data_IF_807894006402
#
_entry.id   IF_807894006402
#
_cell.length_a   1.000
_cell.length_b   1.000
_cell.length_c   1.000
_cell.angle_alpha   90.00
_cell.angle_beta   90.00
_cell.angle_gamma   90.00
#
_symmetry.space_group_name_H-M   'P 1'
#
loop_
_entity.id
_entity.type
_entity.pdbx_description
1 polymer ?
#
# COMPACT_ATOMS: atom_id res chain seq x y z
N UNK A 1 17.32 26.72 12.16
CA UNK A 1 16.38 25.93 13.39
C UNK A 1 15.28 24.75 12.42
N UNK A 2 15.68 23.45 12.50
CA UNK A 2 15.57 22.24 11.61
C UNK A 2 14.43 21.84 12.86
N UNK A 3 13.00 22.32 12.15
CA UNK A 3 11.93 21.83 12.76
C UNK A 3 12.14 20.13 12.10
N UNK A 4 12.43 19.48 12.48
CA UNK A 4 12.24 17.53 11.84
C UNK A 4 11.86 17.00 13.06
N UNK A 5 10.44 17.26 12.60
CA UNK A 5 9.42 16.60 13.87
C UNK A 5 9.64 14.97 13.55
N UNK A 6 10.37 13.99 14.80
CA UNK A 6 11.00 13.31 14.63
C UNK A 6 9.27 12.06 14.72
N UNK A 7 9.44 11.17 13.93
CA UNK A 7 8.69 10.33 13.79
C UNK A 7 8.55 8.71 14.17
N UNK A 8 7.20 8.27 15.08
CA UNK A 8 7.36 6.62 15.25
C UNK A 8 7.71 5.96 14.38
N UNK A 9 8.29 4.87 14.11
CA UNK A 9 8.01 3.80 13.22
C UNK A 9 6.87 3.56 13.30
N UNK A 10 5.31 3.22 14.16
CA UNK A 10 3.93 3.07 13.79
C UNK A 10 3.69 4.06 13.01
N UNK A 11 3.64 5.24 13.44
CA UNK A 11 3.32 6.55 12.43
C UNK A 11 3.89 6.37 10.74
N UNK A 12 4.88 6.03 10.75
CA UNK A 12 5.38 6.11 9.41
C UNK A 12 5.30 5.10 8.88
N UNK A 13 4.91 4.02 9.27
CA UNK A 13 4.47 2.81 8.71
C UNK A 13 3.09 3.34 8.04
N UNK A 14 2.02 3.57 8.85
CA UNK A 14 0.74 4.03 8.59
C UNK A 14 0.58 5.08 8.00
N UNK A 15 1.58 6.11 7.61
CA UNK A 15 1.45 6.87 6.92
C UNK A 15 1.77 6.28 5.42
N UNK A 16 2.50 5.90 5.06
CA UNK A 16 2.93 4.68 4.32
C UNK A 16 2.26 3.68 3.80
N UNK A 17 1.51 2.91 4.22
CA UNK A 17 0.10 2.40 4.04
C UNK A 17 -1.00 3.28 3.44
N UNK A 18 -1.81 4.19 4.31
CA UNK A 18 -2.51 4.81 4.10
C UNK A 18 -2.33 5.52 2.45
N UNK A 19 -1.03 6.16 2.25
CA UNK A 19 -0.47 6.64 0.78
C UNK A 19 -0.32 5.54 -0.33
N UNK A 20 0.19 4.23 0.02
CA UNK A 20 0.33 2.74 -0.86
C UNK A 20 -1.61 2.64 -1.11
N UNK A 21 -1.91 3.02 -0.10
CA UNK A 21 -4.18 2.73 -0.22
C UNK A 21 -4.68 3.71 -1.30
N UNK A 22 -4.48 4.72 -1.20
CA UNK A 22 -4.76 5.80 -1.65
C UNK A 22 -4.31 6.03 -2.95
N UNK A 23 -3.20 5.70 -3.12
CA UNK A 23 -2.61 6.18 -4.82
C UNK A 23 -2.01 5.20 -5.79
N UNK A 24 -1.89 3.82 -5.30
CA UNK A 24 -1.24 2.52 -5.65
C UNK A 24 -2.12 1.61 -6.35
N UNK A 25 -3.50 1.47 -5.85
CA UNK A 25 -4.37 0.64 -5.95
C UNK A 25 -6.29 1.14 -7.16
N UNK A 26 -5.71 2.45 -7.74
CA UNK A 26 -6.33 2.90 -8.75
C UNK A 26 -7.20 1.89 -9.35
N UNK A 27 -7.05 0.57 -10.20
CA UNK A 27 -7.85 -0.56 -10.68
C UNK A 27 -8.51 -0.59 -9.82
N UNK A 28 -8.44 -1.28 -8.72
CA UNK A 28 -9.26 -1.68 -7.69
C UNK A 28 -10.27 -0.95 -7.80
N UNK A 29 -10.11 -0.08 -7.34
CA UNK A 29 -11.08 0.75 -6.88
C UNK A 29 -11.94 1.09 -7.77
N UNK A 30 -11.63 1.57 -9.08
CA UNK A 30 -12.34 1.75 -10.50
C UNK A 30 -13.20 0.40 -10.54
N UNK A 31 -12.60 -0.84 -10.69
CA UNK A 31 -13.56 -2.37 -10.58
C UNK A 31 -14.45 -2.43 -9.90
N UNK A 32 -14.13 -2.29 -8.67
CA UNK A 32 -15.15 -1.83 -7.36
C UNK A 32 -16.20 -0.82 -7.43
N UNK A 33 -16.26 0.05 -8.13
CA UNK A 33 -17.42 1.36 -8.42
C UNK A 33 -17.60 0.63 -9.55
N UNK A 34 -17.31 -0.11 -10.93
CA UNK A 34 -17.90 -0.81 -11.71
C UNK A 34 -19.01 -1.75 -11.31
N UNK A 35 -18.63 -2.85 -10.27
CA UNK A 35 -19.74 -3.88 -9.56
C UNK A 35 -20.33 -3.08 -8.74
N UNK A 36 -20.18 -2.37 -8.01
CA UNK A 36 -21.03 -1.37 -6.91
C UNK A 36 -21.11 -0.31 -7.10
N UNK A 37 -21.82 1.07 -8.06
CA UNK A 37 -21.74 1.86 -8.51
C UNK A 37 -21.60 3.06 -6.87
N UNK A 38 -21.06 3.57 -7.02
CA UNK A 38 -20.78 4.81 -5.83
C UNK A 38 -21.93 5.77 -5.64
N UNK A 39 -22.89 5.77 -6.33
CA UNK A 39 -24.17 6.54 -6.22
C UNK A 39 -25.30 5.77 -5.26
N UNK A 40 -25.40 3.87 -5.57
CA UNK A 40 -26.01 3.22 -5.02
C UNK A 40 -25.42 2.62 -3.58
N UNK A 41 -23.96 2.57 -3.44
CA UNK A 41 -23.16 1.82 -2.73
C UNK A 41 -22.18 2.71 -1.96
N UNK A 42 -21.81 4.20 -1.54
CA UNK A 42 -21.32 5.14 -1.19
C UNK A 42 -20.43 4.77 -0.22
N UNK A 43 -21.32 4.12 1.21
CA UNK A 43 -20.48 3.39 2.29
C UNK A 43 -19.74 2.05 1.68
N UNK A 44 -20.39 1.32 0.87
CA UNK A 44 -19.56 0.18 0.89
C UNK A 44 -17.89 0.38 0.05
N UNK A 45 -18.03 1.48 -0.64
CA UNK A 45 -17.21 1.70 -1.38
C UNK A 45 -15.93 2.52 -1.00
N UNK A 46 -16.62 3.34 0.37
CA UNK A 46 -15.49 3.85 1.24
C UNK A 46 -15.19 2.86 2.53
N UNK A 47 -16.06 1.72 2.66
CA UNK A 47 -15.52 1.05 3.44
C UNK A 47 -14.17 -0.14 3.23
N UNK A 48 -14.35 -0.04 1.06
CA UNK A 48 -12.62 -1.17 0.98
C UNK A 48 -11.53 -0.26 1.15
N UNK A 49 -11.52 1.20 1.07
CA UNK A 49 -10.35 2.12 1.30
C UNK A 49 -10.22 1.66 2.54
N UNK A 50 -10.65 1.56 4.12
CA UNK A 50 -10.78 1.36 5.06
C UNK A 50 -9.98 -0.26 5.27
N UNK A 51 -10.64 -1.03 4.59
CA UNK A 51 -10.31 -2.36 4.51
C UNK A 51 -9.07 -2.57 4.42
N UNK A 52 -8.72 -2.23 2.60
CA UNK A 52 -7.42 -2.26 2.04
C UNK A 52 -6.35 -1.56 3.57
N UNK A 53 -6.60 -0.25 3.91
CA UNK A 53 -5.65 0.48 4.52
C UNK A 53 -5.21 -0.35 5.84
N UNK A 54 -6.35 -1.12 6.43
CA UNK A 54 -6.05 -2.19 8.03
C UNK A 54 -5.55 -2.98 7.41
N UNK A 55 -5.69 -3.88 6.34
CA UNK A 55 -5.19 -4.89 6.33
C UNK A 55 -3.35 -4.93 5.60
N UNK A 56 -3.40 -3.77 5.29
CA UNK A 56 -1.58 -3.25 4.61
C UNK A 56 -1.21 -2.96 5.61
N UNK A 57 -1.32 -2.03 6.41
CA UNK A 57 -0.90 -1.39 7.84
C UNK A 57 -1.10 -2.09 8.50
N UNK A 58 -1.19 -3.76 9.08
CA UNK A 58 -1.65 -5.02 10.01
C UNK A 58 -0.43 -5.64 9.39
N UNK A 59 -0.13 -5.79 8.36
CA UNK A 59 0.94 -6.72 7.55
C UNK A 59 2.28 -5.78 7.65
N UNK A 60 2.24 -4.28 7.41
CA UNK A 60 3.35 -4.01 7.40
C UNK A 60 3.61 -3.41 9.00
N UNK A 61 2.79 -3.49 10.28
CA UNK A 61 3.18 -3.47 11.35
C UNK A 61 3.59 -4.58 11.80
N UNK A 62 3.27 -5.90 11.01
CA UNK A 62 4.05 -7.00 12.17
C UNK A 62 5.54 -7.63 11.07
N UNK A 63 5.79 -6.71 10.43
CA UNK A 63 7.32 -6.94 9.40
C UNK A 63 8.58 -5.91 9.80
N UNK A 64 7.90 -4.33 9.70
CA UNK A 64 8.20 -3.61 10.23
C UNK A 64 8.79 -3.40 11.70
N UNK A 65 10.26 -3.23 12.10
CA UNK A 65 11.04 -3.55 13.02
C UNK A 65 12.20 -2.23 13.18
N UNK A 66 13.18 -2.40 14.08
CA UNK A 66 13.62 -0.65 14.44
C UNK A 66 14.89 -0.27 13.43
N UNK A 67 15.19 -2.05 12.85
CA UNK A 67 16.47 -1.91 12.02
C UNK A 67 15.75 -2.42 10.27
N UNK A 68 14.55 -2.50 9.72
CA UNK A 68 14.49 -3.08 8.88
C UNK A 68 13.68 -1.96 8.22
N UNK A 69 13.08 -1.24 8.99
CA UNK A 69 11.27 -0.16 8.26
C UNK A 69 11.84 0.22 7.12
N UNK A 70 12.78 1.10 7.71
CA UNK A 70 12.81 2.12 5.85
C UNK A 70 13.09 1.69 4.75
N UNK A 71 14.01 0.44 4.88
CA UNK A 71 14.24 -0.28 4.03
C UNK A 71 13.21 -1.37 3.15
N UNK A 72 11.95 -1.71 4.30
CA UNK A 72 10.95 -2.23 3.77
C UNK A 72 9.95 -1.47 3.44
N UNK A 73 9.86 -0.12 3.77
CA UNK A 73 9.00 1.01 3.15
C UNK A 73 9.27 1.40 1.77
N UNK A 74 11.05 1.60 1.89
CA UNK A 74 11.26 2.25 0.66
C UNK A 74 10.91 0.84 -0.75
N UNK A 75 11.45 0.28 -0.25
CA UNK A 75 10.99 -1.28 -1.11
C UNK A 75 9.98 -1.72 -1.57
N UNK A 76 9.32 -1.21 -0.76
CA UNK A 76 7.55 -1.47 -1.14
C UNK A 76 7.27 -0.22 -2.35
N UNK A 77 7.67 1.08 -1.48
CA UNK A 77 7.23 2.18 -2.15
C UNK A 77 7.65 1.56 -3.55
N UNK A 78 8.90 1.66 -4.23
CA UNK A 78 9.19 1.11 -5.60
C UNK A 78 8.60 -0.08 -5.97
N UNK A 79 8.64 -1.15 -4.93
CA UNK A 79 7.64 -2.16 -5.98
C UNK A 79 6.00 -1.72 -6.93
N UNK A 80 5.34 -1.51 -5.16
CA UNK A 80 4.00 -1.10 -5.71
C UNK A 80 4.21 0.21 -6.54
N UNK A 81 5.19 1.21 -7.22
CA UNK A 81 4.97 2.32 -8.16
C UNK A 81 5.13 1.86 -9.37
N UNK A 82 6.11 0.80 -9.67
CA UNK A 82 6.04 -0.43 -10.57
C UNK A 82 4.46 -1.04 -11.07
N UNK A 83 4.49 -1.82 -9.77
CA UNK A 83 3.26 -3.08 -10.16
C UNK A 83 1.73 -2.10 -10.32
N UNK A 84 1.40 -0.42 -9.71
CA UNK A 84 0.67 0.42 -9.92
C UNK A 84 0.81 0.57 -11.55
N UNK A 85 1.61 0.90 -12.00
CA UNK A 85 1.78 1.84 -13.75
C UNK A 85 0.99 0.30 -13.89
N UNK A 86 1.18 -1.24 -14.07
CA UNK A 86 1.27 -2.40 -14.57
C UNK A 86 -0.13 -2.04 -14.74
N UNK A 87 -0.50 -2.62 -13.72
CA UNK A 87 -1.99 -2.73 -13.46
C UNK A 87 -2.77 -1.81 -13.89
N UNK A 88 -2.57 -0.67 -14.07
CA UNK A 88 -3.56 0.27 -13.90
C UNK A 88 -3.52 0.68 -15.85
N UNK A 89 -2.25 0.59 -16.36
CA UNK A 89 -2.12 0.91 -17.96
C UNK A 89 -2.89 -0.38 -18.97
N UNK A 90 -2.54 -1.66 -17.84
CA UNK A 90 -2.38 -3.30 -18.99
C UNK A 90 -3.58 -4.20 -18.26
N UNK A 91 -4.24 -3.30 -17.39
CA UNK A 91 -4.80 -4.26 -16.65
C UNK A 91 -4.44 -5.80 -16.01
N UNK A 92 -3.03 -5.66 -16.03
CA UNK A 92 -2.41 -6.95 -15.52
C UNK A 92 -2.51 -7.64 -14.08
N UNK A 93 -3.29 -8.31 -13.58
CA UNK A 93 -2.94 -9.16 -12.25
C UNK A 93 -2.19 -9.74 -12.57
N UNK A 94 -1.21 -9.59 -11.92
CA UNK A 94 0.16 -10.56 -11.63
C UNK A 94 -0.18 -11.63 -11.10
N UNK A 95 -0.35 -12.93 -11.73
CA UNK A 95 -0.11 -14.04 -12.16
C UNK A 95 0.97 -15.06 -12.18
N UNK A 96 0.84 -16.19 -11.95
CA UNK A 96 1.88 -17.38 -12.08
C UNK A 96 2.19 -16.78 -13.75
N UNK A 97 1.32 -16.41 -14.51
CA UNK A 97 1.55 -16.72 -16.36
C UNK A 97 2.33 -15.46 -16.49
N UNK A 98 2.49 -14.28 -15.72
CA UNK A 98 3.36 -12.83 -15.86
C UNK A 98 4.56 -13.17 -15.14
N UNK A 99 4.78 -13.65 -13.71
CA UNK A 99 6.13 -14.52 -13.54
C UNK A 99 7.28 -14.99 -14.81
N UNK A 100 5.98 -16.26 -15.01
CA UNK A 100 7.19 -16.23 -15.96
C UNK A 100 7.28 -16.01 -17.83
N UNK A 101 5.89 -15.30 -18.23
CA UNK A 101 6.71 -13.95 -19.20
C UNK A 101 7.67 -12.61 -18.34
N UNK A 102 8.02 -12.40 -17.37
CA UNK A 102 9.01 -11.70 -17.13
C UNK A 102 10.32 -12.36 -16.95
N UNK A 103 10.32 -13.46 -17.37
CA UNK A 103 11.29 -14.63 -16.82
C UNK A 103 11.58 -14.88 -18.36
N UNK A 104 10.99 -14.44 -19.14
CA UNK A 104 11.25 -15.35 -20.43
C UNK A 104 11.52 -14.17 -21.58
N UNK A 105 11.07 -12.67 -21.21
CA UNK A 105 11.21 -11.43 -22.04
C UNK A 105 12.43 -11.28 -22.31
N UNK A 106 12.34 -10.65 -23.68
CA UNK A 106 13.71 -10.20 -24.07
C UNK A 106 13.85 -8.76 -23.54
N UNK A 107 15.31 -8.12 -23.67
CA UNK A 107 15.55 -6.92 -23.32
C UNK A 107 15.20 -6.07 -24.43
N UNK A 108 15.01 -6.17 -25.77
CA UNK A 108 14.12 -5.42 -26.58
C UNK A 108 12.49 -5.02 -26.00
N UNK A 109 12.02 -6.28 -25.35
CA UNK A 109 10.70 -6.17 -25.43
C UNK A 109 10.93 -5.60 -23.96
N UNK A 110 11.45 -5.47 -22.85
CA UNK A 110 11.58 -4.59 -22.02
C UNK A 110 11.48 -3.49 -22.01
N UNK A 111 12.52 -3.30 -22.86
CA UNK A 111 12.75 -1.85 -23.37
C UNK A 111 11.48 -0.49 -24.04
N UNK A 112 11.03 -1.71 -24.57
CA UNK A 112 9.38 -1.01 -25.37
C UNK A 112 7.89 -0.52 -24.21
N UNK A 113 8.56 -1.57 -23.14
CA UNK A 113 8.01 -1.22 -22.20
C UNK A 113 8.15 0.30 -21.08
N UNK A 114 9.26 0.89 -21.01
CA UNK A 114 9.76 1.92 -20.60
C UNK A 114 9.03 3.09 -21.37
N UNK A 115 8.25 3.74 -20.72
CA UNK A 115 7.30 4.75 -21.25
C UNK A 115 7.34 5.52 -20.39
N UNK A 116 7.27 7.03 -20.74
CA UNK A 116 7.44 8.22 -19.96
C UNK A 116 6.61 8.47 -18.99
N UNK A 117 5.30 7.62 -19.00
CA UNK A 117 4.03 7.25 -18.21
C UNK A 117 4.68 6.52 -16.59
N UNK A 118 5.35 5.42 -17.04
CA UNK A 118 5.75 4.50 -15.84
C UNK A 118 7.18 5.61 -15.25
N UNK A 119 8.01 6.33 -16.36
CA UNK A 119 9.13 7.00 -15.42
C UNK A 119 8.05 8.18 -14.45
N UNK A 120 6.86 8.72 -14.67
CA UNK A 120 5.83 9.24 -13.66
C UNK A 120 5.41 8.21 -12.79
N UNK A 121 5.04 7.37 -12.55
CA UNK A 121 4.74 6.34 -11.60
C UNK A 121 5.89 6.20 -10.68
N UNK A 122 6.88 6.07 -11.71
CA UNK A 122 7.99 5.61 -10.74
C UNK A 122 8.25 6.83 -9.88
N UNK A 123 8.87 8.11 -10.36
CA UNK A 123 9.00 8.99 -9.57
C UNK A 123 7.90 9.72 -8.39
N UNK A 124 7.06 9.11 -8.48
CA UNK A 124 6.00 10.06 -8.40
C UNK A 124 5.36 9.45 -7.06
N UNK A 125 5.03 7.93 -7.39
CA UNK A 125 4.35 7.08 -6.35
C UNK A 125 5.69 6.14 -5.70
N UNK A 126 6.85 5.98 -6.20
CA UNK A 126 7.95 5.29 -5.89
C UNK A 126 9.01 6.37 -5.06
N UNK A 127 10.21 7.37 -6.28
CA UNK A 127 11.18 7.35 -6.11
C UNK A 127 10.86 8.98 -4.43
N UNK A 128 9.78 10.21 -5.28
CA UNK A 128 9.69 11.07 -4.10
C UNK A 128 9.27 10.79 -2.72
N UNK A 129 8.38 9.60 -2.54
CA UNK A 129 7.56 9.18 -0.99
C UNK A 129 8.72 8.68 -0.42
N UNK A 130 10.03 7.47 -1.48
CA UNK A 130 10.71 7.14 -0.97
C UNK A 130 12.05 7.64 -0.10
N UNK A 131 12.56 9.08 -0.91
CA UNK A 131 13.22 10.07 -0.53
C UNK A 131 12.75 10.57 0.92
N UNK A 132 11.75 10.77 0.94
CA UNK A 132 10.91 11.43 2.07
C UNK A 132 11.26 10.48 3.69
N UNK A 133 10.66 9.19 3.10
CA UNK A 133 10.87 7.93 4.05
C UNK A 133 12.20 7.83 4.62
N UNK A 134 13.52 8.05 3.72
CA UNK A 134 15.18 8.08 3.66
C UNK A 134 15.26 9.42 4.59
N UNK A 135 14.66 10.16 4.49
CA UNK A 135 15.28 11.66 5.75
C UNK A 135 14.46 11.55 6.92
N UNK A 136 13.28 10.85 6.77
CA UNK A 136 12.45 11.07 8.25
C UNK A 136 13.21 10.53 9.25
N UNK A 137 13.16 11.12 10.42
CA UNK A 137 13.94 10.94 11.90
C UNK A 137 13.33 9.86 12.66
N UNK A 138 13.58 9.01 13.09
CA UNK A 138 12.66 7.87 13.35
C UNK A 138 12.97 8.39 15.01
N UNK A 139 11.86 8.23 16.08
CA UNK A 139 12.56 8.17 17.37
C UNK A 139 12.14 6.70 17.46
N UNK A 140 13.49 6.17 18.19
CA UNK A 140 13.16 5.29 18.64
C UNK A 140 12.76 4.98 20.19
N UNK A 141 11.92 4.63 20.51
CA UNK A 141 11.07 4.76 21.92
C UNK A 141 12.18 3.24 22.34
N UNK A 142 11.80 2.93 23.85
CA UNK A 142 11.89 1.78 24.37
C UNK A 142 11.48 0.66 24.31
N UNK A 143 11.67 -0.84 23.87
CA UNK A 143 11.25 -1.92 23.19
C UNK A 143 9.76 -1.71 24.14
N UNK A 144 9.80 -1.32 25.17
CA UNK A 144 8.40 -2.08 25.60
C UNK A 144 7.42 -0.77 25.26
N UNK A 145 7.71 0.47 24.89
CA UNK A 145 6.74 1.61 24.55
C UNK A 145 6.67 0.91 23.13
N UNK A 146 7.82 0.67 22.22
CA UNK A 146 7.23 0.43 21.16
C UNK A 146 6.45 -0.92 20.62
N UNK A 147 6.53 -1.41 21.43
CA UNK A 147 5.74 -2.90 21.29
C UNK A 147 4.31 -2.53 21.93
N UNK A 148 3.65 -1.96 22.90
CA UNK A 148 3.22 -1.58 23.40
C UNK A 148 2.05 -0.60 22.16
N UNK A 149 2.90 0.56 22.03
CA UNK A 149 1.90 1.31 20.53
C UNK A 149 2.13 0.18 19.07
N UNK A 150 2.64 -0.43 19.17
CA UNK A 150 2.58 -1.64 17.85
C UNK A 150 0.99 -2.45 18.21
N UNK A 151 1.12 -2.83 19.35
CA UNK A 151 0.20 -3.67 19.54
C UNK A 151 -1.48 -2.42 19.70
N UNK A 152 -1.11 -1.85 20.35
CA UNK A 152 -2.57 -1.00 20.31
C UNK A 152 -2.96 -0.35 19.11
N UNK A 153 -2.03 -0.46 17.85
CA UNK A 153 -2.45 0.00 16.72
C UNK A 153 -3.07 -1.23 15.67
N UNK A 154 -2.41 -2.40 16.05
CA UNK A 154 -2.76 -3.53 15.23
C UNK A 154 -4.17 -4.10 15.86
N UNK A 155 -4.10 -3.93 17.47
CA UNK A 155 -5.28 -4.34 17.31
C UNK A 155 -6.56 -3.38 17.23
N UNK A 156 -6.28 -2.09 17.27
CA UNK A 156 -7.15 -1.38 16.43
C UNK A 156 -7.52 -1.22 15.26
N UNK A 157 -6.84 -2.00 14.01
CA UNK A 157 -6.99 -1.96 13.05
C UNK A 157 -7.44 -3.31 12.65
N UNK A 158 -7.44 -4.07 13.37
CA UNK A 158 -8.30 -5.42 13.49
C UNK A 158 -9.75 -5.47 13.71
N UNK A 159 -9.89 -4.20 14.65
CA UNK A 159 -11.58 -4.49 15.21
C UNK A 159 -12.00 -3.20 13.83
N UNK A 160 -11.38 -2.54 13.19
CA UNK A 160 -11.52 -1.61 12.36
C UNK A 160 -12.18 -2.74 11.25
N UNK A 161 -11.02 -3.30 10.43
CA UNK A 161 -11.39 -4.40 9.37
C UNK A 161 -12.31 -5.66 10.00
N UNK A 162 -12.55 -6.38 11.21
CA UNK A 162 -13.30 -7.19 11.58
C UNK A 162 -15.10 -6.36 11.14
N UNK A 163 -14.82 -4.94 12.29
CA UNK A 163 -16.31 -4.11 12.24
C UNK A 163 -16.69 -4.29 10.98
N UNK A 164 -15.91 -3.54 9.43
CA UNK A 164 -16.43 -3.17 8.29
C UNK A 164 -16.71 -4.88 7.79
N UNK A 165 -16.09 -5.48 7.68
CA UNK A 165 -16.28 -7.16 7.43
C UNK A 165 -17.41 -7.21 7.54
N UNK A 166 -17.80 -7.50 8.86
CA UNK A 166 -19.09 -7.71 9.18
C UNK A 166 -20.41 -7.22 8.60
N UNK A 167 -20.28 -6.06 8.82
CA UNK A 167 -21.48 -4.76 8.29
C UNK A 167 -21.32 -5.38 6.74
N UNK A 168 -20.45 -5.44 6.12
CA UNK A 168 -20.68 -5.34 4.36
C UNK A 168 -20.47 -6.95 4.23
N UNK A 169 -20.41 -7.80 4.76
CA UNK A 169 -20.32 -9.40 4.65
C UNK A 169 -21.23 -9.60 3.32
N UNK A 170 -22.14 -9.32 2.97
CA UNK A 170 -23.09 -9.77 1.97
C UNK A 170 -22.46 -9.61 0.83
N UNK A 171 -21.64 -8.27 0.94
CA UNK A 171 -21.41 -7.29 -0.68
C UNK A 171 -19.88 -7.66 -0.55
N UNK A 172 -18.71 -8.01 0.25
CA UNK A 172 -17.75 -8.69 0.28
C UNK A 172 -17.87 -10.27 -0.25
N UNK A 173 -18.77 -10.86 0.15
CA UNK A 173 -19.13 -12.29 -0.62
C UNK A 173 -19.15 -12.13 -1.47
N UNK A 174 -19.72 -11.19 -2.59
CA UNK A 174 -19.88 -11.22 -3.68
C UNK A 174 -18.65 -10.64 -4.77
N UNK A 175 -17.75 -10.30 -4.02
CA UNK A 175 -16.85 -9.66 -4.74
C UNK A 175 -15.64 -10.71 -4.85
N UNK A 176 -15.61 -11.88 -3.87
CA UNK A 176 -14.77 -13.00 -4.08
C UNK A 176 -15.31 -14.09 -4.87
#
# INVERSE_FOLDING_TARGET
MRLTKSISITRLTLIVSGFITATCNYKFFVEAIIIYPFQENPLFVISLLFWLFSFLSVALLLVCYRFNTKFILIALLICTSVISYFTDNYGVVFDDNMIDNIFVTNLNESLDLLSLKLLFYFIFLGFIPAIIVYKAEITYKTLNQQLWLKIKAITLLLILFAGVTLVFSKSYASLL
#
